data_IF_932255493643
#
_entry.id   IF_932255493643
#
_cell.length_a   1.000
_cell.length_b   1.000
_cell.length_c   1.000
_cell.angle_alpha   90.00
_cell.angle_beta   90.00
_cell.angle_gamma   90.00
#
_symmetry.space_group_name_H-M   'P 1'
#
loop_
_entity.id
_entity.type
_entity.pdbx_description
1 polymer ?
#
# COMPACT_ATOMS: atom_id res chain seq x y z
N UNK A 1 -15.53 -13.63 -44.12
CA UNK A 1 -14.55 -14.47 -43.15
C UNK A 1 -14.81 -13.15 -42.06
N UNK A 2 -14.52 -12.04 -42.01
CA UNK A 2 -14.76 -10.79 -41.02
C UNK A 2 -16.06 -11.22 -40.22
N UNK A 3 -17.02 -11.67 -40.71
CA UNK A 3 -18.27 -11.69 -39.89
C UNK A 3 -17.99 -12.75 -38.57
N UNK A 4 -17.12 -13.99 -38.98
CA UNK A 4 -17.02 -15.06 -37.90
C UNK A 4 -15.93 -15.02 -36.63
N UNK A 5 -15.16 -13.96 -37.32
CA UNK A 5 -14.12 -13.76 -35.97
C UNK A 5 -14.63 -12.43 -34.73
N UNK A 6 -15.43 -11.77 -35.70
CA UNK A 6 -16.49 -10.83 -34.17
C UNK A 6 -17.19 -11.64 -33.31
N UNK A 7 -18.02 -13.09 -34.04
CA UNK A 7 -18.92 -13.82 -33.32
C UNK A 7 -18.20 -14.99 -32.20
N UNK A 8 -16.35 -14.91 -32.33
CA UNK A 8 -15.65 -15.64 -31.90
C UNK A 8 -15.28 -14.79 -30.37
N UNK A 9 -14.96 -13.62 -31.25
CA UNK A 9 -14.94 -12.93 -29.63
C UNK A 9 -15.40 -11.59 -28.97
N UNK A 10 -17.25 -12.37 -29.84
CA UNK A 10 -18.14 -12.07 -28.82
C UNK A 10 -18.72 -12.80 -27.58
N UNK A 11 -18.19 -14.37 -28.55
CA UNK A 11 -18.49 -15.11 -27.73
C UNK A 11 -17.34 -15.75 -26.77
N UNK A 12 -16.25 -15.28 -26.56
CA UNK A 12 -15.36 -15.44 -25.60
C UNK A 12 -15.56 -13.98 -24.46
N UNK A 13 -17.02 -13.47 -24.85
CA UNK A 13 -17.03 -12.01 -23.42
C UNK A 13 -17.90 -12.94 -22.54
N UNK A 14 -18.85 -14.10 -23.38
CA UNK A 14 -19.51 -14.55 -22.58
C UNK A 14 -18.70 -15.91 -21.13
N UNK A 15 -17.78 -16.32 -21.33
CA UNK A 15 -16.82 -16.33 -20.23
C UNK A 15 -15.96 -15.08 -19.68
N UNK A 16 -15.94 -14.96 -18.75
CA UNK A 16 -15.28 -13.48 -17.85
C UNK A 16 -13.89 -13.72 -17.59
N UNK A 17 -12.94 -13.97 -19.21
CA UNK A 17 -12.16 -14.07 -19.70
C UNK A 17 -11.23 -12.59 -19.30
N UNK A 18 -10.60 -12.37 -18.24
CA UNK A 18 -9.95 -11.45 -18.12
C UNK A 18 -8.28 -11.24 -19.15
N UNK A 19 -7.91 -10.34 -19.17
CA UNK A 19 -6.57 -10.52 -19.95
C UNK A 19 -5.80 -10.97 -19.70
N UNK A 20 -5.07 -11.86 -20.28
CA UNK A 20 -4.01 -12.62 -20.09
C UNK A 20 -2.63 -11.49 -19.58
N UNK A 21 -1.78 -12.07 -19.20
CA UNK A 21 -0.55 -11.51 -18.47
C UNK A 21 0.41 -11.56 -19.87
N UNK A 22 1.37 -10.81 -20.26
CA UNK A 22 2.21 -10.97 -21.16
C UNK A 22 3.45 -12.10 -20.73
N UNK A 23 3.40 -13.01 -21.44
CA UNK A 23 4.70 -13.56 -21.02
C UNK A 23 6.07 -13.77 -21.00
N UNK A 24 6.41 -12.64 -21.59
CA UNK A 24 7.64 -12.16 -21.58
C UNK A 24 7.57 -11.51 -20.58
N UNK A 25 6.62 -10.50 -20.36
CA UNK A 25 7.18 -9.64 -18.89
C UNK A 25 7.20 -10.25 -17.60
N UNK A 26 6.53 -11.57 -17.81
CA UNK A 26 6.49 -12.54 -16.51
C UNK A 26 7.82 -13.07 -16.54
N UNK A 27 8.81 -13.61 -17.46
CA UNK A 27 9.67 -14.08 -17.53
C UNK A 27 10.49 -13.49 -17.27
N UNK A 28 10.52 -12.33 -17.79
CA UNK A 28 11.76 -10.81 -17.02
C UNK A 28 11.47 -10.49 -15.96
N UNK A 29 10.66 -10.68 -15.19
CA UNK A 29 9.90 -9.86 -13.90
C UNK A 29 11.05 -11.25 -12.83
N UNK A 30 10.75 -12.96 -13.35
CA UNK A 30 11.76 -13.84 -12.49
C UNK A 30 12.78 -13.72 -12.44
N UNK A 31 13.26 -13.87 -13.75
CA UNK A 31 14.88 -13.35 -14.07
C UNK A 31 15.38 -12.17 -13.33
N UNK A 32 14.68 -11.30 -12.76
CA UNK A 32 15.06 -10.24 -11.66
C UNK A 32 14.70 -10.58 -10.68
N UNK A 33 14.37 -11.55 -10.02
CA UNK A 33 14.39 -12.00 -8.88
C UNK A 33 12.66 -12.04 -8.15
N UNK A 34 11.99 -11.00 -8.96
CA UNK A 34 10.88 -10.86 -8.63
C UNK A 34 9.77 -12.22 -8.47
N UNK A 35 9.03 -12.50 -7.55
CA UNK A 35 8.55 -13.62 -6.41
C UNK A 35 6.84 -13.57 -7.36
N UNK A 36 6.34 -14.13 -8.01
CA UNK A 36 5.08 -14.05 -8.66
C UNK A 36 4.36 -15.10 -8.13
N UNK A 37 2.83 -14.52 -7.46
CA UNK A 37 1.46 -15.48 -7.02
C UNK A 37 0.39 -15.46 -7.90
N UNK A 38 -0.30 -16.29 -8.75
CA UNK A 38 -1.05 -16.26 -9.72
C UNK A 38 -2.42 -17.25 -9.06
N UNK A 39 -3.38 -16.26 -9.94
CA UNK A 39 -4.86 -16.59 -9.24
C UNK A 39 -4.98 -18.54 -9.94
N UNK A 40 -6.02 -18.97 -9.63
CA UNK A 40 -6.50 -20.24 -10.24
C UNK A 40 -6.72 -19.82 -11.84
N UNK A 41 -6.48 -19.18 -12.49
CA UNK A 41 -6.69 -18.55 -14.18
C UNK A 41 -4.93 -18.58 -14.39
N UNK A 42 -4.62 -18.44 -13.72
CA UNK A 42 -2.76 -18.41 -13.84
C UNK A 42 -2.38 -16.92 -14.53
N UNK A 43 -3.27 -16.04 -14.08
CA UNK A 43 -3.21 -14.66 -13.88
C UNK A 43 -2.02 -14.00 -12.55
N UNK A 44 -1.14 -13.43 -12.38
CA UNK A 44 0.14 -12.61 -12.10
C UNK A 44 -1.12 -11.69 -11.38
N UNK A 45 -1.85 -12.31 -10.02
CA UNK A 45 -2.39 -11.04 -9.08
C UNK A 45 -1.57 -10.19 -8.03
N UNK A 46 -0.29 -11.36 -7.96
CA UNK A 46 1.10 -10.81 -6.68
C UNK A 46 2.23 -10.21 -7.34
N UNK A 47 2.75 -9.52 -7.43
CA UNK A 47 4.60 -8.99 -7.37
C UNK A 47 5.14 -9.03 -6.30
N UNK A 48 6.40 -10.15 -5.88
CA UNK A 48 7.41 -9.56 -4.39
C UNK A 48 8.39 -8.88 -5.21
N UNK A 49 9.22 -8.28 -4.38
CA UNK A 49 10.73 -7.45 -4.64
C UNK A 49 11.25 -7.42 -3.48
N UNK A 50 12.30 -7.67 -2.70
CA UNK A 50 13.18 -7.54 -1.56
C UNK A 50 14.04 -6.89 -1.85
N UNK A 51 14.69 -6.52 -0.62
CA UNK A 51 15.96 -5.02 -0.74
C UNK A 51 17.18 -6.08 -1.53
N UNK A 52 17.14 -7.23 -1.94
CA UNK A 52 18.18 -7.86 -2.14
C UNK A 52 17.99 -7.68 -3.90
N UNK A 53 16.69 -7.86 -4.36
CA UNK A 53 16.57 -7.59 -6.02
C UNK A 53 17.25 -6.77 -6.18
N UNK A 54 17.77 -5.15 -5.71
CA UNK A 54 17.84 -4.07 -5.92
C UNK A 54 19.19 -3.49 -5.67
N UNK A 55 19.75 -4.77 -5.97
CA UNK A 55 21.57 -4.41 -5.65
C UNK A 55 22.02 -3.77 -7.11
N UNK A 56 21.66 -4.05 -7.91
CA UNK A 56 21.86 -3.46 -9.67
C UNK A 56 20.66 -2.27 -9.30
N UNK A 57 21.32 -0.70 -9.87
CA UNK A 57 20.49 0.54 -9.57
C UNK A 57 19.43 0.62 -10.76
N UNK A 58 19.18 -0.31 -11.37
CA UNK A 58 18.07 -0.02 -12.43
C UNK A 58 17.42 -1.51 -12.76
N UNK A 59 17.52 -2.33 -11.58
CA UNK A 59 16.53 -3.40 -11.26
C UNK A 59 14.70 -2.61 -11.24
N UNK A 60 15.07 -1.49 -10.06
CA UNK A 60 13.54 -1.12 -10.00
C UNK A 60 12.53 -0.85 -11.25
N UNK A 61 13.27 0.06 -12.04
CA UNK A 61 12.96 0.65 -13.25
C UNK A 61 12.34 -0.49 -14.22
N UNK A 62 13.58 -1.08 -14.35
CA UNK A 62 12.99 -2.79 -15.12
C UNK A 62 11.96 -3.60 -14.56
N UNK A 63 11.60 -3.56 -13.59
CA UNK A 63 10.58 -4.58 -12.57
C UNK A 63 8.92 -3.39 -13.01
N UNK A 64 9.03 -2.04 -12.94
CA UNK A 64 8.21 -1.23 -12.89
C UNK A 64 7.35 -0.80 -13.96
N UNK A 65 8.42 -1.41 -15.27
CA UNK A 65 8.08 -1.29 -17.00
C UNK A 65 7.27 -2.60 -17.14
N UNK A 66 7.54 -3.61 -16.14
CA UNK A 66 6.83 -5.06 -16.79
C UNK A 66 5.24 -4.55 -15.83
N UNK A 67 4.65 -4.26 -15.28
CA UNK A 67 4.17 -4.48 -13.96
C UNK A 67 2.42 -4.13 -14.61
N UNK A 68 2.86 -2.95 -15.77
CA UNK A 68 1.84 -2.41 -16.92
C UNK A 68 1.18 -3.66 -17.74
N UNK A 69 1.92 -4.58 -17.36
CA UNK A 69 1.50 -5.84 -18.96
C UNK A 69 0.71 -7.20 -17.85
N UNK A 70 0.20 -6.91 -16.62
CA UNK A 70 -0.29 -7.63 -15.74
C UNK A 70 -1.38 -6.87 -15.10
N UNK A 71 -2.55 -7.47 -15.97
CA UNK A 71 -3.58 -6.72 -16.06
C UNK A 71 -4.54 -6.72 -14.70
N UNK A 72 -4.10 -8.14 -13.82
CA UNK A 72 -4.76 -8.97 -13.58
C UNK A 72 -4.16 -8.27 -11.31
N UNK A 73 -2.76 -7.57 -11.52
CA UNK A 73 -2.07 -7.25 -10.41
C UNK A 73 -2.87 -5.94 -9.41
N UNK A 74 -2.63 -6.90 -8.45
CA UNK A 74 -3.83 -6.13 -7.30
C UNK A 74 -3.12 -6.49 -5.71
N UNK A 75 -1.66 -6.78 -5.72
CA UNK A 75 -1.01 -6.50 -5.06
C UNK A 75 0.80 -6.92 -4.89
N UNK A 76 1.36 -5.44 -4.70
CA UNK A 76 2.89 -5.22 -5.31
C UNK A 76 3.59 -4.89 -3.82
N UNK A 77 4.68 -5.82 -3.61
CA UNK A 77 5.71 -5.28 -2.46
C UNK A 77 6.67 -5.47 -3.31
N UNK A 78 7.52 -3.86 -2.68
CA UNK A 78 8.43 -3.28 -2.89
C UNK A 78 9.24 -3.43 -1.84
N UNK A 79 9.82 -3.75 -1.06
CA UNK A 79 10.50 -3.87 0.48
C UNK A 79 11.90 -3.32 0.25
N UNK A 80 12.60 -2.27 0.66
CA UNK A 80 13.97 -1.85 0.35
C UNK A 80 14.22 -0.77 -0.82
N UNK A 81 13.30 -0.83 -1.53
CA UNK A 81 12.94 -0.34 -3.32
C UNK A 81 13.65 1.42 -2.86
N UNK A 82 14.34 1.73 -3.86
CA UNK A 82 15.08 2.79 -4.29
C UNK A 82 14.26 3.82 -4.91
N UNK A 83 12.86 4.18 -4.34
CA UNK A 83 12.02 4.60 -5.19
C UNK A 83 12.30 5.76 -4.93
N UNK A 84 12.82 6.79 -6.50
CA UNK A 84 12.59 7.75 -7.01
C UNK A 84 11.86 8.64 -7.33
N UNK A 85 11.45 9.70 -7.64
CA UNK A 85 10.18 10.26 -8.23
C UNK A 85 9.98 9.98 -9.44
N UNK A 86 10.53 9.50 -10.79
CA UNK A 86 10.32 8.32 -11.77
C UNK A 86 9.46 7.28 -11.17
N UNK A 87 10.35 6.34 -10.23
CA UNK A 87 9.39 5.40 -10.03
C UNK A 87 8.28 5.49 -8.84
N UNK A 88 8.15 6.42 -8.62
CA UNK A 88 6.47 6.65 -7.70
C UNK A 88 5.48 6.89 -8.79
N UNK A 89 5.87 7.64 -9.50
CA UNK A 89 5.28 7.99 -10.85
C UNK A 89 4.84 6.70 -11.55
N UNK A 90 5.51 5.72 -12.11
CA UNK A 90 5.04 4.65 -12.84
C UNK A 90 4.35 3.21 -11.55
N UNK A 91 4.72 4.24 -10.19
CA UNK A 91 3.96 3.65 -9.63
C UNK A 91 1.93 3.82 -9.78
N UNK A 92 2.08 5.16 -9.58
CA UNK A 92 1.01 5.54 -9.64
C UNK A 92 0.15 5.51 -10.75
N UNK A 93 0.83 4.50 -11.71
CA UNK A 93 0.12 4.52 -12.74
C UNK A 93 -1.00 3.42 -12.85
N UNK A 94 -0.39 1.79 -11.67
CA UNK A 94 -1.05 0.96 -11.54
C UNK A 94 -2.27 0.79 -10.31
N UNK A 95 -3.36 1.27 -11.41
CA UNK A 95 -4.48 1.94 -10.56
C UNK A 95 -5.65 0.61 -10.18
N UNK A 96 -5.46 -0.47 -10.64
CA UNK A 96 -5.90 -1.91 -9.97
C UNK A 96 -5.15 -2.11 -8.63
N UNK A 97 -3.96 -1.82 -8.15
CA UNK A 97 -3.60 -2.08 -6.62
C UNK A 97 -4.38 -1.92 -5.77
N UNK A 98 -5.09 -3.10 -4.57
CA UNK A 98 -5.23 -3.15 -3.29
C UNK A 98 -4.56 -3.18 -2.22
N UNK A 99 -3.33 -3.89 -2.56
CA UNK A 99 -2.38 -4.00 -1.56
C UNK A 99 -1.01 -3.21 -2.12
N UNK A 100 -0.37 -2.13 -1.49
CA UNK A 100 0.82 -1.44 -1.73
C UNK A 100 1.71 -1.89 -0.56
N UNK A 101 2.98 -2.51 -0.27
CA UNK A 101 3.74 -2.69 1.07
C UNK A 101 5.01 -1.42 -0.19
N UNK A 102 5.43 -0.76 0.22
CA UNK A 102 7.15 0.00 0.36
C UNK A 102 8.00 0.02 1.45
N UNK A 103 7.84 -0.96 2.51
CA UNK A 103 8.70 -0.96 3.54
C UNK A 103 10.13 -0.59 3.07
N UNK A 104 10.55 -0.27 4.38
CA UNK A 104 12.07 -0.14 4.13
C UNK A 104 12.60 1.12 2.94
N UNK A 105 11.41 1.03 1.37
CA UNK A 105 11.91 2.05 0.81
C UNK A 105 12.61 3.59 1.08
N UNK A 106 13.04 3.73 0.31
CA UNK A 106 13.27 5.53 0.01
C UNK A 106 12.49 5.82 -0.63
N UNK A 107 11.61 7.32 0.09
CA UNK A 107 10.70 7.96 -0.90
C UNK A 107 11.23 9.29 -1.00
N UNK A 108 10.97 10.00 -1.84
CA UNK A 108 11.25 11.15 -2.22
C UNK A 108 9.95 12.20 -1.15
N UNK A 109 9.97 13.65 -0.97
CA UNK A 109 9.09 14.02 -0.53
C UNK A 109 7.78 14.22 -1.09
N UNK A 110 7.75 14.05 -2.00
CA UNK A 110 6.37 13.70 -2.92
C UNK A 110 5.71 12.49 -3.48
N UNK A 111 6.85 11.76 -2.85
CA UNK A 111 6.33 10.33 -2.85
C UNK A 111 4.49 9.67 -2.68
N UNK A 112 4.16 10.39 -1.37
CA UNK A 112 2.94 9.91 -1.10
C UNK A 112 2.06 10.65 -2.15
N UNK A 113 2.40 11.91 -2.28
CA UNK A 113 1.44 12.88 -3.49
C UNK A 113 0.97 12.08 -4.46
N UNK A 114 2.06 11.13 -5.07
CA UNK A 114 2.03 10.59 -6.18
C UNK A 114 1.34 8.82 -5.99
N UNK A 115 1.20 8.35 -4.88
CA UNK A 115 0.93 7.24 -4.73
C UNK A 115 -0.24 7.42 -4.18
N UNK A 116 -1.03 8.51 -3.38
CA UNK A 116 -2.51 9.06 -3.35
C UNK A 116 -3.16 8.30 -4.66
N UNK A 117 -2.88 8.56 -5.79
CA UNK A 117 -3.41 8.45 -7.15
C UNK A 117 -3.68 7.01 -7.71
N UNK A 118 -3.88 6.29 -6.29
CA UNK A 118 -4.17 4.84 -6.41
C UNK A 118 -5.08 5.00 -5.56
N UNK A 119 -6.03 4.84 -5.56
CA UNK A 119 -7.42 5.33 -5.18
C UNK A 119 -7.91 4.36 -4.61
N UNK A 120 -8.09 3.21 -5.04
CA UNK A 120 -8.71 1.72 -5.02
C UNK A 120 -7.65 0.82 -3.98
N UNK A 121 -6.77 1.65 -3.34
CA UNK A 121 -5.99 0.86 -1.78
C UNK A 121 -6.44 0.28 -0.72
N UNK A 122 -6.43 -0.99 -0.61
CA UNK A 122 -6.93 -1.11 1.05
C UNK A 122 -6.07 -1.02 1.90
N UNK A 123 -4.81 -1.45 1.44
CA UNK A 123 -3.59 -1.60 2.29
C UNK A 123 -2.24 -0.92 2.08
N UNK A 124 -1.92 -0.33 2.94
CA UNK A 124 -0.37 0.39 2.18
C UNK A 124 0.34 0.19 3.53
N UNK A 125 1.47 -0.31 3.22
CA UNK A 125 2.76 -0.43 4.40
C UNK A 125 3.83 0.93 4.26
N UNK A 126 4.08 1.70 4.71
CA UNK A 126 5.01 2.56 4.53
C UNK A 126 5.89 2.40 6.03
N UNK A 127 6.44 1.26 6.43
CA UNK A 127 7.28 0.82 8.01
C UNK A 127 8.47 1.28 7.66
N UNK A 128 9.03 1.60 8.24
CA UNK A 128 10.51 2.32 8.03
C UNK A 128 11.17 3.09 6.51
N UNK A 129 10.14 3.83 6.13
CA UNK A 129 10.13 4.65 5.23
C UNK A 129 10.32 6.59 6.12
N UNK A 130 10.29 7.45 4.74
CA UNK A 130 10.48 8.55 4.78
C UNK A 130 9.29 9.69 5.26
N UNK A 131 8.07 8.71 5.08
CA UNK A 131 7.03 9.71 5.67
C UNK A 131 6.76 10.58 6.43
N UNK A 132 5.83 11.49 6.50
CA UNK A 132 5.88 12.60 7.53
C UNK A 132 4.17 13.20 7.28
N UNK A 133 3.91 13.85 8.26
CA UNK A 133 2.61 14.77 7.87
C UNK A 133 2.19 14.96 7.34
N UNK A 134 2.84 15.73 6.34
CA UNK A 134 2.77 16.72 5.17
C UNK A 134 2.35 15.16 3.82
N UNK A 135 3.46 14.24 3.58
CA UNK A 135 2.67 13.42 3.07
C UNK A 135 1.45 12.17 3.51
N UNK A 136 1.13 12.05 4.95
CA UNK A 136 0.12 11.67 5.27
C UNK A 136 -1.19 11.72 4.53
N UNK A 137 -1.32 13.36 4.62
CA UNK A 137 -2.42 14.26 4.17
C UNK A 137 -2.67 13.96 2.73
N UNK A 138 -2.23 13.57 2.14
CA UNK A 138 -2.32 13.26 0.82
C UNK A 138 -2.76 11.74 0.76
N UNK A 139 -2.90 11.05 1.81
CA UNK A 139 -3.31 9.64 1.69
C UNK A 139 -5.21 10.32 2.15
N UNK A 140 -5.71 10.51 2.33
CA UNK A 140 -6.91 10.92 2.72
C UNK A 140 -7.99 10.94 1.00
N UNK A 141 -7.09 11.22 -0.16
CA UNK A 141 -7.60 10.76 -1.41
C UNK A 141 -7.75 9.66 -1.59
N UNK A 142 -7.25 8.30 -1.12
CA UNK A 142 -7.65 6.82 -0.72
C UNK A 142 -8.83 6.42 0.32
N UNK A 143 -10.32 7.07 0.01
CA UNK A 143 -10.85 6.73 0.45
C UNK A 143 -11.17 5.00 1.24
N UNK A 144 -10.84 4.22 0.51
CA UNK A 144 -10.95 3.22 1.25
C UNK A 144 -9.66 2.15 1.93
N UNK A 145 -9.03 2.80 2.53
CA UNK A 145 -8.13 2.04 3.08
C UNK A 145 -8.29 1.95 4.46
N UNK A 146 -7.87 0.35 4.49
CA UNK A 146 -8.07 -0.19 5.82
C UNK A 146 -7.29 -0.74 6.47
N UNK A 147 -5.93 -0.71 6.14
CA UNK A 147 -4.90 -1.31 6.80
C UNK A 147 -3.87 0.18 6.63
N UNK A 148 -3.36 0.51 7.50
CA UNK A 148 -1.79 1.37 7.39
C UNK A 148 -1.38 1.56 8.49
N UNK A 149 0.12 1.01 7.45
CA UNK A 149 1.39 1.23 8.83
C UNK A 149 2.14 1.78 8.20
N UNK A 150 2.44 2.72 9.20
CA UNK A 150 3.24 4.09 9.34
C UNK A 150 4.57 3.78 10.57
N UNK A 151 4.59 2.37 10.74
CA UNK A 151 5.69 1.84 12.07
C UNK A 151 7.21 2.62 11.69
N UNK A 152 7.55 3.11 12.68
CA UNK A 152 9.47 4.08 12.29
C UNK A 152 9.15 4.85 11.52
N UNK A 153 8.54 6.12 11.23
CA UNK A 153 8.56 6.71 10.18
C UNK A 153 8.39 7.79 11.02
N UNK A 154 8.06 8.98 10.14
CA UNK A 154 8.29 10.81 11.20
C UNK A 154 7.34 11.58 11.21
N UNK A 155 6.13 10.58 11.37
CA UNK A 155 4.81 11.11 11.53
C UNK A 155 4.88 11.34 13.18
N UNK A 156 4.13 12.57 13.77
CA UNK A 156 3.97 13.02 14.64
C UNK A 156 2.03 13.15 14.82
N UNK A 157 1.72 13.86 16.14
CA UNK A 157 0.18 14.20 16.61
C UNK A 157 -0.28 14.75 15.19
N UNK A 158 0.28 15.62 14.33
CA UNK A 158 -0.19 16.06 13.26
C UNK A 158 -0.68 15.55 12.60
N UNK A 159 -0.72 14.58 11.94
CA UNK A 159 -0.38 13.03 11.10
C UNK A 159 -2.08 12.75 11.75
N UNK A 160 -2.26 12.44 12.93
CA UNK A 160 -3.43 11.97 13.91
C UNK A 160 -5.11 12.49 13.35
N UNK A 161 -4.42 14.53 13.17
CA UNK A 161 -5.65 14.71 12.53
C UNK A 161 -5.88 14.33 10.85
N UNK A 162 -5.28 14.24 9.95
CA UNK A 162 -5.41 13.04 8.98
C UNK A 162 -6.21 11.87 9.03
N UNK A 163 -5.29 11.26 9.94
CA UNK A 163 -5.36 9.55 9.85
C UNK A 163 -7.13 9.31 10.42
N UNK A 164 -7.64 9.97 11.87
CA UNK A 164 -8.83 10.53 11.91
C UNK A 164 -9.66 10.64 11.35
N UNK A 165 -9.57 10.92 10.03
CA UNK A 165 -10.78 10.75 8.95
C UNK A 165 -10.94 9.68 7.99
N UNK A 166 -9.87 9.12 8.19
CA UNK A 166 -9.69 7.80 7.42
C UNK A 166 -11.07 6.56 7.67
N UNK A 167 -12.26 6.84 7.77
CA UNK A 167 -13.01 6.05 8.28
C UNK A 167 -13.28 4.48 7.82
N UNK A 168 -12.71 4.50 7.13
CA UNK A 168 -12.69 2.73 6.69
C UNK A 168 -11.11 1.97 7.37
N UNK A 169 -10.39 2.40 8.32
CA UNK A 169 -9.69 2.28 8.78
C UNK A 169 -9.62 0.89 9.64
N UNK A 170 -9.33 -0.14 9.57
CA UNK A 170 -9.36 -1.34 10.46
C UNK A 170 -8.50 -1.51 11.48
N UNK A 171 -6.72 -1.30 10.69
CA UNK A 171 -5.75 -1.28 11.38
C UNK A 171 -4.90 -0.53 11.28
N UNK A 172 -4.38 -0.16 12.54
CA UNK A 172 -3.05 1.41 12.22
C UNK A 172 -2.25 1.07 13.39
N UNK A 173 -0.98 0.85 12.53
CA UNK A 173 0.35 0.90 13.29
C UNK A 173 1.02 1.89 13.19
N UNK A 174 1.02 2.23 14.36
CA UNK A 174 1.85 3.99 14.96
C UNK A 174 3.16 3.30 15.98
N UNK A 175 3.96 2.45 15.60
CA UNK A 175 4.73 1.60 16.40
C UNK A 175 6.17 2.59 16.29
N UNK A 176 6.45 2.86 17.20
CA UNK A 176 8.17 3.75 16.84
C UNK A 176 7.81 5.14 16.12
N UNK A 177 6.96 5.58 16.41
CA UNK A 177 6.60 7.16 16.32
C UNK A 177 6.95 7.94 17.09
N UNK A 178 6.78 9.34 16.51
CA UNK A 178 6.74 10.79 17.63
C UNK A 178 5.31 10.90 18.47
N UNK A 179 4.48 9.80 18.26
CA UNK A 179 2.89 10.07 18.87
C UNK A 179 2.49 10.02 20.01
N UNK A 180 2.15 10.84 20.47
CA UNK A 180 1.96 11.36 22.15
C UNK A 180 0.45 11.30 22.68
N UNK A 181 0.35 11.84 23.73
CA UNK A 181 -1.10 11.67 24.46
C UNK A 181 -2.48 13.11 23.63
N UNK A 182 -1.72 13.72 23.12
CA UNK A 182 -2.14 14.62 22.52
C UNK A 182 -2.73 14.47 21.41
N UNK A 183 -2.58 13.64 20.25
CA UNK A 183 -2.75 12.95 19.29
C UNK A 183 -4.26 12.28 19.61
N UNK A 184 -4.14 11.65 20.14
CA UNK A 184 -4.69 10.46 20.44
C UNK A 184 -6.30 10.76 20.14
N UNK A 185 -6.98 12.10 20.82
CA UNK A 185 -8.08 12.59 21.40
C UNK A 185 -8.78 12.48 18.65
N UNK A 186 -7.79 12.75 18.33
CA UNK A 186 -8.36 12.64 16.76
C UNK A 186 -8.87 11.53 16.30
N UNK A 187 -8.90 10.19 17.15
CA UNK A 187 -8.80 9.07 16.94
C UNK A 187 -10.35 8.32 16.93
N UNK A 188 -11.28 9.42 17.31
CA UNK A 188 -12.84 9.29 18.15
C UNK A 188 -13.73 8.63 16.57
N UNK A 189 -13.20 9.23 15.23
CA UNK A 189 -14.20 8.99 14.08
C UNK A 189 -13.61 7.62 13.57
N UNK A 190 -12.59 6.85 13.99
CA UNK A 190 -12.34 5.49 13.37
C UNK A 190 -12.95 4.44 14.12
N UNK A 191 -14.67 4.35 13.74
CA UNK A 191 -15.55 3.45 14.56
C UNK A 191 -15.17 2.21 13.69
N UNK A 192 -14.82 2.12 12.89
CA UNK A 192 -13.99 0.32 12.32
C UNK A 192 -12.79 -0.11 12.79
N UNK A 193 -12.23 0.79 13.44
CA UNK A 193 -10.78 0.33 13.68
C UNK A 193 -10.90 -0.99 14.46
N UNK A 194 -10.20 -2.12 14.30
CA UNK A 194 -9.67 -3.71 15.24
C UNK A 194 -8.33 -3.61 15.54
N UNK A 195 -7.85 -2.95 15.54
CA UNK A 195 -6.42 -2.95 15.70
C UNK A 195 -5.90 -1.77 15.90
N UNK A 196 -4.93 -1.71 16.92
CA UNK A 196 -4.14 -0.16 16.89
C UNK A 196 -2.83 -0.17 17.36
N UNK A 197 -1.40 -0.36 16.91
CA UNK A 197 -0.41 -0.41 17.80
C UNK A 197 0.25 0.42 18.14
N UNK A 198 0.87 1.31 19.54
CA UNK A 198 1.65 2.03 19.94
C UNK A 198 2.72 1.99 20.50
N UNK A 199 3.50 0.57 20.37
CA UNK A 199 4.48 -0.08 20.79
C UNK A 199 5.93 1.11 20.65
N UNK A 200 6.75 1.72 21.73
CA UNK A 200 7.21 2.29 21.52
C UNK A 200 7.01 3.81 20.96
N UNK A 201 5.66 4.29 21.47
CA UNK A 201 5.63 5.91 21.36
C UNK A 201 5.72 6.46 23.01
N UNK A 202 5.42 8.00 22.82
CA UNK A 202 5.18 8.58 24.02
C UNK A 202 3.98 8.09 24.86
N UNK A 203 3.37 7.57 24.14
CA UNK A 203 1.66 7.56 24.88
C UNK A 203 1.76 6.88 26.32
N UNK A 204 1.20 7.80 27.42
CA UNK A 204 1.28 7.07 28.47
C UNK A 204 0.33 6.07 28.84
N UNK A 205 0.24 5.62 30.14
CA UNK A 205 -0.93 4.63 30.38
C UNK A 205 -1.98 5.24 30.66
N UNK A 206 -2.03 6.66 30.67
CA UNK A 206 -3.24 7.32 31.48
C UNK A 206 -3.88 7.66 29.83
N UNK A 207 -3.29 8.16 29.10
CA UNK A 207 -3.59 8.05 27.66
C UNK A 207 -4.24 6.68 26.88
N UNK A 208 -3.70 5.63 27.22
CA UNK A 208 -4.16 4.23 26.84
C UNK A 208 -5.90 3.96 27.41
N UNK A 209 -5.85 4.55 28.84
CA UNK A 209 -7.40 4.70 29.23
C UNK A 209 -8.38 5.22 28.17
N UNK A 210 -8.10 6.34 27.95
CA UNK A 210 -8.81 7.61 27.00
C UNK A 210 -9.14 6.61 25.98
N UNK A 211 -7.63 6.21 24.98
CA UNK A 211 -7.95 5.38 24.04
C UNK A 211 -9.00 4.56 24.00
N UNK A 212 -9.02 3.58 25.04
CA UNK A 212 -10.12 2.45 24.96
C UNK A 212 -11.46 2.95 25.21
N UNK A 213 -12.04 3.92 25.49
CA UNK A 213 -12.94 4.79 25.96
C UNK A 213 -13.73 5.18 24.28
N UNK A 214 -12.95 5.68 23.78
CA UNK A 214 -13.03 6.14 22.19
C UNK A 214 -12.75 5.03 20.83
N UNK A 215 -12.48 4.18 21.16
CA UNK A 215 -11.91 3.05 20.08
C UNK A 215 -12.43 1.30 21.21
N UNK A 216 -13.80 1.10 22.02
CA UNK A 216 -14.12 0.23 22.67
C UNK A 216 -13.87 -0.76 22.04
N UNK A 217 -13.69 -0.82 20.36
CA UNK A 217 -13.90 -2.05 19.65
C UNK A 217 -12.58 -2.69 18.92
N UNK A 218 -11.46 -1.68 19.70
CA UNK A 218 -10.32 -2.31 19.12
C UNK A 218 -8.80 -2.79 19.99
N UNK A 219 -8.08 -3.69 19.61
CA UNK A 219 -7.45 -4.38 20.20
C UNK A 219 -6.01 -2.99 20.45
N UNK A 220 -5.56 -2.86 21.08
CA UNK A 220 -4.27 -2.08 21.79
C UNK A 220 -3.49 -2.82 21.98
N UNK A 221 -1.82 -2.68 21.22
CA UNK A 221 -0.83 -3.36 20.94
C UNK A 221 0.23 -2.53 21.91
N UNK A 222 0.63 -2.83 22.46
CA UNK A 222 1.65 -1.48 23.40
C UNK A 222 3.16 -2.69 23.96
N UNK A 223 3.22 -4.21 23.63
CA UNK A 223 3.95 -4.93 24.51
C UNK A 223 5.16 -5.27 23.15
#
# INVERSE_FOLDING_TARGET
>A
MKRLECLIAASLMLLGCRAADDPAAVAELAALGAVLEKDAQGCVTKVTCNAADFEKADTLNRVLARLEKLPSLNTLILKGAPLNEAGCQNLAHLTGLTELDVSDSSLPPEGLLYLSRLRHLQRLDLTRTSADDFGIEHLLAIDGLKVLKVTATRITDESLRHIGQMRQLEELFLSHTRITDKGLGQLDNLANLKRISIFKTDVSPAAVIMLRRILPNAEIIRN
#
